data_IF_608593287021
#
_entry.id   IF_608593287021
#
_cell.length_a   1.000
_cell.length_b   1.000
_cell.length_c   1.000
_cell.angle_alpha   90.00
_cell.angle_beta   90.00
_cell.angle_gamma   90.00
#
_symmetry.space_group_name_H-M   'P 1'
#
loop_
_entity.id
_entity.type
_entity.pdbx_description
1 polymer ?
#
# COMPACT_ATOMS: atom_id res chain seq x y z
N UNK A 1 0.05 -7.90 14.33
CA UNK A 1 1.29 -7.21 13.27
C UNK A 1 2.46 -6.37 14.22
N UNK A 2 4.15 -7.50 13.98
CA UNK A 2 4.72 -6.69 14.80
C UNK A 2 5.39 -5.13 15.12
N UNK A 3 5.02 -5.19 15.91
CA UNK A 3 6.21 -2.86 16.27
C UNK A 3 6.47 -2.74 15.63
N UNK A 4 7.66 -3.08 14.71
CA UNK A 4 8.61 -2.34 14.16
C UNK A 4 8.19 -2.38 13.00
N UNK A 5 6.86 -3.13 12.49
CA UNK A 5 6.33 -3.05 11.30
C UNK A 5 5.08 -1.90 11.04
N UNK A 6 4.61 -2.23 12.46
CA UNK A 6 3.40 -1.05 12.68
C UNK A 6 4.16 0.63 12.21
N UNK A 7 5.10 0.47 12.76
CA UNK A 7 5.77 2.05 12.40
C UNK A 7 6.46 2.40 11.64
N UNK A 8 6.36 1.17 10.87
CA UNK A 8 7.21 1.48 9.34
C UNK A 8 6.05 1.43 8.44
N UNK A 9 4.69 1.05 8.63
CA UNK A 9 3.76 1.35 8.17
C UNK A 9 3.22 2.29 8.19
N UNK A 10 3.09 2.99 9.13
CA UNK A 10 2.90 4.39 9.53
C UNK A 10 2.90 5.80 8.92
N UNK A 11 4.72 5.59 8.96
CA UNK A 11 5.69 6.17 8.56
C UNK A 11 5.25 6.33 6.65
N UNK A 12 5.19 5.15 6.04
CA UNK A 12 5.01 5.34 5.03
C UNK A 12 3.37 5.89 4.38
N UNK A 13 2.83 5.48 5.18
CA UNK A 13 0.90 5.96 5.00
C UNK A 13 1.13 7.25 5.47
N UNK A 14 1.03 7.55 6.25
CA UNK A 14 0.83 9.26 6.79
C UNK A 14 1.75 9.99 6.54
N UNK A 15 2.83 9.87 6.27
CA UNK A 15 4.00 10.91 6.01
C UNK A 15 4.76 10.75 4.60
N UNK A 16 5.16 9.14 3.93
CA UNK A 16 5.78 9.23 2.90
C UNK A 16 4.95 9.29 1.76
N UNK A 17 3.46 8.75 1.94
CA UNK A 17 2.94 9.11 0.45
C UNK A 17 1.97 9.89 0.10
N UNK A 18 1.97 11.32 1.40
CA UNK A 18 1.64 12.64 1.34
C UNK A 18 2.72 13.51 0.33
N UNK A 19 2.68 13.18 -1.16
CA UNK A 19 3.53 13.50 -1.97
C UNK A 19 2.72 14.11 -3.64
N UNK A 20 2.96 14.85 -3.83
CA UNK A 20 2.61 15.48 -5.23
C UNK A 20 2.21 14.24 -6.62
N UNK A 21 3.84 13.49 -6.13
CA UNK A 21 3.54 12.23 -7.31
C UNK A 21 4.44 10.55 -6.84
N UNK A 22 3.06 9.71 -5.72
CA UNK A 22 3.40 8.54 -4.87
C UNK A 22 4.33 7.52 -5.69
N UNK A 23 4.21 7.77 -7.00
CA UNK A 23 4.85 6.37 -7.94
C UNK A 23 6.03 6.56 -7.94
N UNK A 24 7.03 8.01 -7.74
CA UNK A 24 8.20 8.27 -7.63
C UNK A 24 9.26 7.36 -6.74
N UNK A 25 8.39 7.63 -5.18
CA UNK A 25 8.50 6.43 -4.01
C UNK A 25 9.36 5.29 -4.31
N UNK A 26 9.12 4.28 -5.56
CA UNK A 26 9.38 2.87 -5.80
C UNK A 26 8.37 1.77 -4.80
N UNK A 27 7.49 2.35 -3.97
CA UNK A 27 6.74 1.77 -2.81
C UNK A 27 5.49 0.58 -3.64
N UNK A 28 5.16 1.37 -5.02
CA UNK A 28 4.39 0.80 -5.52
C UNK A 28 3.99 0.29 -6.52
N UNK A 29 3.77 -1.59 -6.24
CA UNK A 29 3.84 -2.37 -7.12
C UNK A 29 2.46 -2.72 -7.43
N UNK A 30 2.16 -2.42 -9.00
CA UNK A 30 0.51 -2.65 -9.21
C UNK A 30 0.47 -4.44 -9.00
N UNK A 31 -0.71 -4.57 -9.09
CA UNK A 31 -1.22 -5.51 -8.77
C UNK A 31 -2.10 -6.38 -10.07
N UNK A 32 -1.69 -7.64 -10.71
CA UNK A 32 -2.07 -8.06 -11.84
C UNK A 32 -3.22 -8.08 -12.13
N UNK A 33 -3.81 -7.88 -13.47
CA UNK A 33 -5.37 -8.05 -13.14
C UNK A 33 -5.90 -6.70 -13.16
N UNK A 34 -5.96 -5.95 -11.68
CA UNK A 34 -6.03 -4.64 -11.71
C UNK A 34 -5.51 -3.54 -12.49
N UNK A 35 -6.82 -2.25 -12.65
CA UNK A 35 -6.20 -1.03 -12.81
C UNK A 35 -5.97 -0.29 -11.96
N UNK A 36 -6.46 0.16 -10.84
CA UNK A 36 -6.80 0.89 -9.77
C UNK A 36 -5.91 0.60 -8.42
N UNK A 37 -5.68 -1.02 -8.67
CA UNK A 37 -4.83 -1.62 -7.23
C UNK A 37 -3.41 -1.92 -7.29
N UNK A 38 -2.82 -1.42 -6.40
CA UNK A 38 -1.66 -1.27 -5.98
C UNK A 38 -0.92 -2.27 -4.52
N UNK A 39 0.21 -2.22 -4.14
CA UNK A 39 0.71 -3.08 -2.80
C UNK A 39 1.87 -2.09 -2.88
N UNK A 40 1.84 -1.92 -1.55
CA UNK A 40 3.51 -1.36 -0.44
C UNK A 40 3.60 -2.66 -0.01
N UNK A 41 4.92 -3.30 -0.06
CA UNK A 41 6.25 -4.57 0.97
C UNK A 41 6.92 -3.51 2.21
N UNK A 42 6.14 -4.27 3.18
CA UNK A 42 6.42 -3.75 4.57
C UNK A 42 7.05 -5.53 4.75
N UNK A 43 8.58 -6.15 4.65
CA UNK A 43 8.85 -6.95 5.24
C UNK A 43 7.81 -8.43 4.91
N UNK A 44 7.63 -9.26 5.89
CA UNK A 44 6.49 -10.17 5.14
C UNK A 44 4.96 -9.57 5.60
N UNK A 45 4.85 -8.08 5.53
CA UNK A 45 3.47 -7.62 5.39
C UNK A 45 3.20 -7.22 4.05
N UNK A 46 1.73 -6.63 3.51
CA UNK A 46 1.58 -5.48 2.84
C UNK A 46 0.37 -4.98 2.88
N UNK A 47 0.86 -3.29 2.32
CA UNK A 47 -0.66 -2.50 2.42
C UNK A 47 -1.20 -2.46 1.21
N UNK A 48 -1.85 -3.26 1.01
CA UNK A 48 -3.09 -2.67 -0.27
C UNK A 48 -3.64 -1.32 -0.44
N UNK A 49 -3.36 -1.02 -1.85
CA UNK A 49 -4.06 0.50 -1.72
C UNK A 49 -4.72 0.28 -2.79
N UNK A 50 -5.45 1.46 -3.38
CA UNK A 50 -6.66 2.02 -4.20
C UNK A 50 -5.76 3.57 -4.77
N UNK A 51 -5.82 3.30 -5.68
CA UNK A 51 -5.25 4.44 -6.50
C UNK A 51 -6.42 5.20 -7.16
N UNK A 52 -7.15 6.19 -6.98
CA UNK A 52 -8.44 6.86 -7.54
C UNK A 52 -7.69 8.21 -8.26
N UNK A 53 -7.14 8.25 -9.61
CA UNK A 53 -5.98 8.92 -10.32
C UNK A 53 -7.35 10.32 -10.41
N UNK A 54 -8.57 10.08 -10.69
CA UNK A 54 -9.68 11.01 -11.03
C UNK A 54 -9.36 12.14 -10.09
N UNK A 55 -9.54 11.61 -8.77
CA UNK A 55 -9.94 11.91 -7.65
C UNK A 55 -8.86 12.55 -6.65
N UNK A 56 -7.64 12.30 -7.67
CA UNK A 56 -6.30 12.26 -7.04
C UNK A 56 -5.55 11.47 -5.28
N UNK A 57 -6.76 10.64 -4.98
CA UNK A 57 -6.72 9.89 -4.01
C UNK A 57 -6.19 8.64 -3.55
N UNK A 58 -5.84 8.83 -2.32
CA UNK A 58 -4.76 6.86 -2.00
C UNK A 58 -5.68 6.47 -0.76
N UNK A 59 -6.31 5.27 -1.33
CA UNK A 59 -7.32 4.87 0.11
C UNK A 59 -6.37 3.29 0.35
N UNK A 60 -5.80 3.41 1.44
CA UNK A 60 -5.00 2.26 2.41
C UNK A 60 -6.16 1.44 2.69
N UNK A 61 -6.62 0.44 1.93
CA UNK A 61 -7.57 -0.78 2.00
C UNK A 61 -7.29 -1.12 3.28
N UNK A 62 -6.09 -1.73 3.09
CA UNK A 62 -5.37 -3.32 4.08
C UNK A 62 -4.46 -3.20 4.56
N UNK A 63 -3.75 -3.28 5.55
CA UNK A 63 -2.71 -4.17 6.38
C UNK A 63 -2.22 -5.48 6.46
N UNK A 64 -1.98 -6.41 5.91
CA UNK A 64 -2.02 -7.68 6.09
C UNK A 64 -0.76 -8.78 5.70
N UNK A 65 -0.71 -10.08 6.53
CA UNK A 65 0.60 -10.46 5.91
C UNK A 65 0.64 -11.37 4.54
N UNK A 66 1.69 -11.66 4.12
CA UNK A 66 1.80 -11.85 2.78
C UNK A 66 1.05 -13.05 1.96
N UNK A 67 0.86 -14.24 3.78
CA UNK A 67 -0.06 -15.37 3.24
C UNK A 67 -1.32 -14.90 3.05
N UNK A 68 -1.89 -13.64 3.58
CA UNK A 68 -3.30 -13.35 3.40
C UNK A 68 -4.25 -12.13 3.01
N UNK A 69 -2.69 -11.67 2.41
CA UNK A 69 -3.49 -10.60 1.45
C UNK A 69 -4.18 -10.75 0.33
N UNK A 70 -3.51 -11.90 -0.41
CA UNK A 70 -4.14 -12.03 -1.38
C UNK A 70 -4.98 -13.05 -1.10
N UNK A 71 -6.25 -13.56 -0.28
CA UNK A 71 -7.34 -13.90 0.30
C UNK A 71 -8.01 -12.97 0.62
N UNK A 72 -7.63 -11.63 0.44
CA UNK A 72 -8.70 -10.52 1.49
C UNK A 72 -8.42 -8.94 0.41
N UNK A 73 -7.35 -9.24 -0.66
CA UNK A 73 -6.99 -8.16 -1.35
C UNK A 73 -6.10 -8.88 -2.64
N UNK A 74 -6.74 -8.49 -3.68
CA UNK A 74 -7.54 -6.94 -4.50
C UNK A 74 -9.22 -7.59 -3.93
#
# INVERSE_FOLDING_TARGET
MPKDIQSRVELIVFYELETDNPFELGYLDKMKGHKDKYKIRVGDYRIGLTIDKPNQTIICQRVAHRREIYKTFP
#
